data_IF_335981719395
#
_entry.id   IF_335981719395
#
_cell.length_a   1.000
_cell.length_b   1.000
_cell.length_c   1.000
_cell.angle_alpha   90.00
_cell.angle_beta   90.00
_cell.angle_gamma   90.00
#
_symmetry.space_group_name_H-M   'P 1'
#
loop_
_entity.id
_entity.type
_entity.pdbx_description
1 polymer ?
#
# COMPACT_ATOMS: atom_id res chain seq x y z
N UNK A 1 -6.36 -9.01 17.66
CA UNK A 1 -6.52 -10.44 17.37
C UNK A 1 -6.32 -10.84 15.83
N UNK A 2 -6.47 -9.96 14.99
CA UNK A 2 -6.16 -9.86 13.19
C UNK A 2 -4.63 -10.22 13.27
N UNK A 3 -3.95 -9.53 13.50
CA UNK A 3 -2.19 -9.63 13.73
C UNK A 3 -2.25 -10.74 13.58
N UNK A 4 -2.18 -11.31 14.36
CA UNK A 4 -1.83 -12.96 14.98
C UNK A 4 -2.35 -13.55 13.90
N UNK A 5 -3.73 -13.74 14.05
CA UNK A 5 -4.49 -14.66 12.45
C UNK A 5 -3.87 -14.24 11.33
N UNK A 6 -2.97 -12.61 10.57
CA UNK A 6 -2.77 -12.87 9.80
C UNK A 6 -1.40 -13.62 9.87
N UNK A 7 -0.40 -13.28 10.42
CA UNK A 7 0.50 -13.56 10.58
C UNK A 7 0.72 -15.40 10.51
N UNK A 8 -0.12 -16.08 11.48
CA UNK A 8 -0.59 -17.53 10.97
C UNK A 8 -0.87 -17.89 9.69
N UNK A 9 -1.96 -17.93 9.47
CA UNK A 9 -2.03 -17.92 8.06
C UNK A 9 -1.18 -17.70 6.91
N UNK A 10 0.22 -16.33 6.91
CA UNK A 10 1.06 -16.12 6.61
C UNK A 10 2.12 -17.37 6.17
N UNK A 11 2.25 -17.46 7.98
CA UNK A 11 3.19 -19.03 8.08
C UNK A 11 2.72 -20.08 7.72
N UNK A 12 1.61 -20.51 7.56
CA UNK A 12 0.56 -21.91 7.69
C UNK A 12 0.94 -21.69 5.59
N UNK A 13 0.52 -20.54 4.98
CA UNK A 13 0.75 -20.44 3.27
C UNK A 13 2.03 -20.77 2.76
N UNK A 14 3.41 -20.17 3.66
CA UNK A 14 4.91 -20.56 3.37
C UNK A 14 4.83 -22.00 3.15
N UNK A 15 4.38 -22.38 4.66
CA UNK A 15 4.35 -24.00 5.41
C UNK A 15 3.75 -25.07 4.07
N UNK A 16 3.07 -24.74 3.79
CA UNK A 16 2.30 -25.63 2.27
C UNK A 16 2.95 -25.24 1.29
N UNK A 17 3.12 -24.17 0.90
CA UNK A 17 4.11 -23.87 0.01
C UNK A 17 5.51 -24.62 -0.24
N UNK A 18 6.21 -24.44 0.82
CA UNK A 18 7.22 -25.12 0.60
C UNK A 18 6.57 -26.99 0.32
N UNK A 19 5.87 -27.37 1.05
CA UNK A 19 5.41 -29.09 0.79
C UNK A 19 5.24 -28.84 -1.25
N UNK A 20 4.44 -27.90 -1.36
CA UNK A 20 3.97 -28.62 -3.24
C UNK A 20 5.25 -28.31 -3.99
N UNK A 21 6.28 -26.95 -3.20
CA UNK A 21 7.48 -27.11 -4.61
C UNK A 21 7.84 -28.35 -4.53
N UNK A 22 7.94 -29.23 -4.30
CA UNK A 22 8.41 -31.07 -4.39
C UNK A 22 7.90 -31.36 -5.68
N UNK A 23 6.54 -31.20 -6.45
CA UNK A 23 5.70 -31.52 -7.43
C UNK A 23 5.83 -31.15 -8.19
N UNK A 24 4.92 -29.75 -8.41
CA UNK A 24 4.95 -28.89 -9.35
C UNK A 24 5.09 -27.06 -8.96
N UNK A 25 6.16 -26.99 -9.42
CA UNK A 25 6.46 -25.45 -8.90
C UNK A 25 5.15 -24.31 -9.42
N UNK A 26 4.57 -24.90 -10.15
CA UNK A 26 4.06 -23.74 -11.16
C UNK A 26 2.48 -23.67 -9.85
N UNK A 27 1.58 -24.62 -9.09
CA UNK A 27 1.12 -24.41 -8.35
C UNK A 27 1.50 -23.62 -7.23
N UNK A 28 2.95 -23.34 -6.78
CA UNK A 28 3.35 -23.05 -5.59
C UNK A 28 2.76 -21.30 -5.41
N UNK A 29 3.23 -20.58 -7.04
CA UNK A 29 2.86 -19.59 -7.34
C UNK A 29 1.23 -18.97 -7.33
N UNK A 30 0.42 -19.97 -7.47
CA UNK A 30 -0.95 -19.92 -7.32
C UNK A 30 -1.31 -19.60 -6.54
N UNK A 31 -0.60 -20.55 -5.28
CA UNK A 31 -0.80 -20.68 -3.61
C UNK A 31 -0.05 -19.64 -2.81
N UNK A 32 0.33 -19.12 -3.23
CA UNK A 32 1.41 -18.08 -2.56
C UNK A 32 0.85 -16.81 -3.12
N UNK A 33 -0.16 -16.50 -4.06
CA UNK A 33 -0.37 -15.38 -4.96
C UNK A 33 -1.94 -15.23 -3.72
N UNK A 34 -3.05 -16.77 -4.35
CA UNK A 34 -4.01 -16.85 -2.86
C UNK A 34 -3.55 -16.07 -1.88
N UNK A 35 -2.97 -16.79 -0.54
CA UNK A 35 -2.36 -15.83 -0.01
C UNK A 35 -2.10 -14.49 0.48
N UNK A 36 -1.59 -14.29 -0.18
CA UNK A 36 -1.16 -12.66 -0.53
C UNK A 36 -2.53 -11.84 -0.60
N UNK A 37 -3.37 -12.22 -1.54
CA UNK A 37 -4.84 -11.72 -1.79
C UNK A 37 -5.71 -11.53 -0.59
N UNK A 38 -5.82 -12.91 0.75
CA UNK A 38 -6.36 -13.51 1.36
C UNK A 38 -5.84 -12.13 2.68
N UNK A 39 -4.70 -12.49 2.75
CA UNK A 39 -3.79 -11.38 3.40
C UNK A 39 -4.07 -9.97 3.58
N UNK A 40 -4.78 -9.27 2.09
CA UNK A 40 -4.98 -7.83 1.58
C UNK A 40 -6.30 -7.92 2.22
N UNK A 41 -7.48 -8.94 1.69
CA UNK A 41 -8.67 -8.56 2.10
C UNK A 41 -8.95 -8.62 3.82
N UNK A 42 -7.86 -9.17 4.91
CA UNK A 42 -7.98 -8.83 6.22
C UNK A 42 -7.33 -7.49 6.56
N UNK A 43 -6.40 -7.09 5.65
CA UNK A 43 -5.82 -5.44 5.83
C UNK A 43 -6.92 -4.58 5.40
N UNK A 44 -8.05 -4.51 4.64
CA UNK A 44 -8.58 -3.62 3.87
C UNK A 44 -9.66 -3.03 5.68
N UNK A 45 -9.96 -3.93 6.21
CA UNK A 45 -10.79 -3.61 7.41
C UNK A 45 -9.98 -2.52 8.24
N UNK A 46 -8.88 -2.87 8.27
CA UNK A 46 -7.69 -1.96 9.03
C UNK A 46 -7.72 -0.16 8.09
N UNK A 47 -7.54 -0.51 7.22
CA UNK A 47 -7.67 0.60 6.57
C UNK A 47 -8.44 1.47 6.60
N UNK A 48 -10.07 1.18 6.79
CA UNK A 48 -11.54 1.75 7.05
C UNK A 48 -11.36 2.24 8.14
N UNK A 49 -10.67 1.72 9.89
CA UNK A 49 -10.49 2.04 10.67
C UNK A 49 -9.74 3.10 10.58
N UNK A 50 -8.52 3.28 10.01
CA UNK A 50 -6.80 4.55 9.97
C UNK A 50 -7.91 5.72 9.25
N UNK A 51 -8.55 5.41 8.16
CA UNK A 51 -9.28 6.53 7.28
C UNK A 51 -10.50 7.17 8.01
N UNK A 52 -10.89 6.77 8.74
CA UNK A 52 -11.85 7.25 9.83
C UNK A 52 -11.58 8.04 10.88
N UNK A 53 -10.32 7.60 11.57
CA UNK A 53 -10.05 8.52 12.65
C UNK A 53 -8.66 9.32 11.71
N UNK A 54 -8.37 9.02 10.72
CA UNK A 54 -8.13 10.45 9.73
C UNK A 54 -8.91 11.17 9.60
N UNK A 55 -10.04 11.04 9.08
CA UNK A 55 -11.01 12.14 9.08
C UNK A 55 -11.79 12.69 10.36
N UNK A 56 -11.68 12.22 11.58
CA UNK A 56 -11.40 13.04 12.81
C UNK A 56 -11.12 14.32 13.04
N UNK A 57 -9.75 13.70 12.59
CA UNK A 57 -8.47 14.77 12.86
C UNK A 57 -8.27 15.68 12.39
N UNK A 58 -9.10 15.70 10.59
CA UNK A 58 -9.58 16.76 9.34
C UNK A 58 -10.45 17.05 9.86
N UNK A 59 -11.83 17.11 10.54
CA UNK A 59 -12.66 17.99 11.42
C UNK A 59 -11.84 18.30 12.61
N UNK A 60 -10.92 17.90 12.91
CA UNK A 60 -10.76 18.91 14.31
C UNK A 60 -9.49 20.01 13.71
N UNK A 61 -8.65 20.09 12.60
CA UNK A 61 -7.84 21.02 11.64
C UNK A 61 -8.62 21.88 10.99
N UNK A 62 -8.39 23.28 11.02
CA UNK A 62 -9.01 23.61 10.31
C UNK A 62 -7.68 23.70 8.93
N UNK A 63 -7.61 22.68 8.05
CA UNK A 63 -7.14 22.49 7.50
C UNK A 63 -7.79 22.19 5.72
N UNK A 64 -7.28 23.00 4.70
CA UNK A 64 -8.28 22.59 3.78
C UNK A 64 -8.41 21.68 3.38
N UNK A 65 -9.62 20.79 2.91
CA UNK A 65 -9.88 19.47 2.46
C UNK A 65 -8.90 18.58 1.44
N UNK A 66 -8.77 19.85 0.84
CA UNK A 66 -7.78 19.29 -0.61
C UNK A 66 -6.38 19.01 -0.34
N UNK A 67 -5.83 19.11 0.64
CA UNK A 67 -4.44 19.07 1.06
C UNK A 67 -4.39 17.26 1.72
N UNK A 68 -5.53 17.40 2.39
CA UNK A 68 -5.88 16.31 3.35
C UNK A 68 -6.33 14.88 2.51
N UNK A 69 -6.87 15.14 1.11
CA UNK A 69 -7.31 14.49 0.41
C UNK A 69 -6.47 13.70 -0.35
N UNK A 70 -4.92 14.84 -0.55
CA UNK A 70 -3.66 14.50 -1.84
C UNK A 70 -3.35 13.30 -0.72
N UNK A 71 -2.71 13.70 0.33
CA UNK A 71 -1.69 13.09 1.48
C UNK A 71 -2.95 11.60 1.45
N UNK A 72 -3.75 11.53 1.96
CA UNK A 72 -4.81 10.13 1.57
C UNK A 72 -4.31 9.24 0.30
N UNK A 73 -4.47 9.96 -0.68
CA UNK A 73 -4.00 9.00 -2.42
C UNK A 73 -2.54 9.13 -2.38
N UNK A 74 -1.86 9.94 -1.81
CA UNK A 74 -0.38 9.31 -2.16
C UNK A 74 -0.39 8.20 -1.18
N UNK A 75 -0.97 8.02 0.13
CA UNK A 75 -0.66 6.86 1.02
C UNK A 75 -1.41 5.73 0.68
N UNK A 76 -2.79 5.88 -0.09
CA UNK A 76 -2.95 4.55 -1.12
C UNK A 76 -2.66 4.33 -2.23
N UNK A 77 -2.02 5.01 -3.05
CA UNK A 77 -0.95 4.73 -3.90
C UNK A 77 -0.03 3.78 -3.64
N UNK A 78 1.01 4.16 -2.59
CA UNK A 78 2.03 3.27 -2.13
C UNK A 78 1.56 2.26 -1.76
N UNK A 79 0.53 2.49 -0.66
CA UNK A 79 0.28 0.93 -0.54
C UNK A 79 -0.11 -0.17 -1.38
N UNK A 80 -0.83 0.50 -2.65
CA UNK A 80 -1.72 -0.40 -3.63
C UNK A 80 -0.41 -0.58 -4.36
N UNK A 81 0.49 -0.05 -4.50
CA UNK A 81 1.26 -0.01 -5.56
C UNK A 81 2.85 -1.29 -5.44
N UNK A 82 2.77 -1.12 -3.73
CA UNK A 82 3.71 -1.75 -3.32
C UNK A 82 3.18 -3.02 -2.83
N UNK A 83 2.26 -3.72 -3.23
CA UNK A 83 1.00 -4.84 -2.35
C UNK A 83 1.53 -5.67 -4.01
N UNK A 84 0.67 -4.90 -5.09
CA UNK A 84 0.83 -5.46 -6.45
C UNK A 84 2.03 -5.84 -6.99
N UNK A 85 2.77 -5.62 -6.94
CA UNK A 85 4.31 -5.01 -6.88
C UNK A 85 4.91 -6.57 -5.96
N UNK A 86 4.58 -6.84 -4.77
CA UNK A 86 4.74 -7.79 -4.11
C UNK A 86 4.46 -9.09 -4.35
N UNK A 87 2.72 -9.37 -5.03
CA UNK A 87 2.15 -10.44 -5.71
C UNK A 87 3.05 -10.87 -6.96
N UNK A 88 3.46 -9.66 -7.86
CA UNK A 88 3.99 -9.71 -9.52
C UNK A 88 5.80 -10.26 -8.76
N UNK A 89 5.88 -10.02 -7.58
CA UNK A 89 7.52 -10.88 -7.62
C UNK A 89 7.29 -11.86 -6.82
N UNK A 90 6.01 -12.35 -5.92
CA UNK A 90 5.54 -13.87 -5.60
C UNK A 90 5.44 -14.62 -6.62
N UNK A 91 4.60 -13.92 -7.68
CA UNK A 91 4.32 -15.14 -8.82
C UNK A 91 5.69 -15.59 -9.72
N UNK A 92 6.68 -14.53 -9.36
CA UNK A 92 7.90 -14.75 -10.03
C UNK A 92 7.98 -13.94 -11.75
N UNK A 93 7.10 -12.90 -11.52
CA UNK A 93 7.40 -11.78 -12.73
C UNK A 93 8.08 -10.57 -11.99
N UNK A 94 9.12 -10.27 -11.45
CA UNK A 94 10.60 -9.41 -11.16
C UNK A 94 9.90 -7.92 -11.77
N UNK A 95 9.86 -8.19 -13.52
CA UNK A 95 10.10 -7.11 -14.26
C UNK A 95 8.91 -6.14 -14.20
N UNK A 96 7.71 -6.63 -14.10
CA UNK A 96 6.54 -6.50 -13.93
C UNK A 96 6.56 -5.38 -12.91
N UNK A 97 7.09 -6.40 -11.28
CA UNK A 97 6.94 -5.59 -10.32
C UNK A 97 7.36 -4.35 -10.44
N UNK A 98 8.71 -4.41 -11.01
CA UNK A 98 9.63 -2.93 -10.86
C UNK A 98 9.19 -2.34 -11.92
N UNK A 99 8.25 -2.11 -12.88
CA UNK A 99 7.86 -1.58 -13.49
C UNK A 99 6.26 -0.54 -12.63
N UNK A 100 5.59 -2.09 -11.91
CA UNK A 100 4.46 -1.12 -10.74
C UNK A 100 4.97 -0.46 -9.68
N UNK A 101 6.26 -0.39 -9.13
CA UNK A 101 7.42 0.42 -8.12
C UNK A 101 7.45 1.76 -8.62
N UNK A 102 7.81 1.43 -10.00
CA UNK A 102 8.32 2.67 -10.50
C UNK A 102 7.41 3.83 -10.71
N UNK A 103 6.61 3.39 -11.47
CA UNK A 103 4.97 4.11 -11.83
C UNK A 103 4.66 4.50 -10.45
N UNK A 104 4.70 3.93 -9.56
CA UNK A 104 4.13 4.49 -8.04
C UNK A 104 5.00 5.16 -7.23
N UNK A 105 6.41 5.24 -7.57
CA UNK A 105 6.83 6.41 -7.33
C UNK A 105 6.93 7.40 -7.79
N UNK A 106 6.90 7.21 -9.23
CA UNK A 106 6.30 8.63 -10.08
C UNK A 106 5.33 9.41 -10.18
N UNK A 107 4.38 8.83 -9.35
CA UNK A 107 2.77 9.01 -9.38
C UNK A 107 2.76 10.00 -7.50
N UNK A 108 3.89 9.33 -6.90
CA UNK A 108 3.87 9.90 -5.47
C UNK A 108 4.64 11.26 -5.92
N UNK A 109 5.86 10.74 -6.84
CA UNK A 109 6.36 12.28 -6.93
C UNK A 109 5.71 13.65 -7.71
N UNK A 110 4.49 13.31 -8.43
CA UNK A 110 3.64 14.60 -8.78
C UNK A 110 2.67 14.85 -7.86
N UNK A 111 2.07 13.62 -7.27
CA UNK A 111 1.26 14.54 -6.23
C UNK A 111 1.83 15.44 -5.03
N UNK A 112 3.56 15.24 -4.93
CA UNK A 112 3.95 16.18 -3.82
C UNK A 112 4.31 17.56 -4.42
N UNK A 113 4.46 17.88 -5.55
CA UNK A 113 4.42 19.07 -6.23
C UNK A 113 3.52 20.36 -5.77
N UNK A 114 2.14 19.96 -5.68
CA UNK A 114 1.12 20.93 -5.00
C UNK A 114 1.72 20.77 -3.58
N UNK A 115 2.04 19.90 -2.96
CA UNK A 115 2.31 20.55 -1.34
C UNK A 115 3.66 20.89 -1.61
N UNK A 116 4.39 20.86 -1.77
CA UNK A 116 5.83 21.84 -2.33
C UNK A 116 5.13 23.56 -2.42
N UNK A 117 4.48 23.34 -4.01
CA UNK A 117 4.14 24.81 -3.98
C UNK A 117 3.23 25.48 -2.76
N UNK A 118 2.90 24.51 -2.17
CA UNK A 118 1.71 25.35 -1.60
C UNK A 118 2.77 25.89 0.21
N UNK A 119 4.17 24.84 0.60
CA UNK A 119 4.68 25.54 0.97
C UNK A 119 5.66 26.51 1.25
N UNK A 120 6.17 26.74 -0.29
CA UNK A 120 6.65 27.90 -1.04
C UNK A 120 6.16 29.14 -0.36
N UNK A 121 4.45 28.80 -1.00
CA UNK A 121 3.65 30.36 -0.39
C UNK A 121 3.43 30.81 0.75
N UNK A 122 3.23 29.61 1.69
CA UNK A 122 3.14 30.00 2.99
C UNK A 122 4.79 30.41 3.60
N UNK A 123 5.82 30.25 3.01
CA UNK A 123 7.03 30.16 3.15
C UNK A 123 7.32 32.18 2.86
N UNK A 124 6.32 32.45 1.39
CA UNK A 124 6.62 33.66 1.17
C UNK A 124 5.92 34.46 1.84
N UNK A 125 4.47 34.39 2.33
CA UNK A 125 3.43 35.31 2.80
C UNK A 125 3.85 35.30 4.32
N UNK A 126 4.82 34.47 5.00
CA UNK A 126 5.55 34.57 6.66
C UNK A 126 6.80 35.47 6.26
N UNK A 127 7.35 35.73 5.09
CA UNK A 127 8.63 36.70 4.74
C UNK A 127 8.49 37.70 4.44
N UNK A 128 7.09 38.04 3.61
CA UNK A 128 6.60 39.15 3.43
C UNK A 128 6.05 40.21 3.97
#
# INVERSE_FOLDING_TARGET
>A
MDIIRISLLGICGVVLGFFLKGTRTEYVSFITMGIGIIILGLAVDKLDYLFRMIGKIQQSLSVDPEYFLTLIKMIGITYIGQFSAGICKDAGYQATASQIELFCKLSVMVLSIPVLMALLETIQEFLG
#
